data_IF_549749728558
#
_entry.id   IF_549749728558
#
_cell.length_a   1.000
_cell.length_b   1.000
_cell.length_c   1.000
_cell.angle_alpha   90.00
_cell.angle_beta   90.00
_cell.angle_gamma   90.00
#
_symmetry.space_group_name_H-M   'P 1'
#
loop_
_entity.id
_entity.type
_entity.pdbx_description
1 polymer ?
#
# COMPACT_ATOMS: atom_id res chain seq x y z
N UNK A 1 3.64 16.45 -46.65
CA UNK A 1 4.21 16.21 -45.15
C UNK A 1 2.86 16.22 -44.87
N UNK A 2 1.74 15.29 -44.31
CA UNK A 2 1.35 15.09 -43.59
C UNK A 2 1.59 15.32 -42.16
N UNK A 3 1.87 15.66 -41.03
CA UNK A 3 1.73 15.95 -39.48
C UNK A 3 0.70 14.89 -39.22
N UNK A 4 1.19 13.84 -38.52
CA UNK A 4 0.23 12.98 -37.57
C UNK A 4 0.05 13.86 -36.25
N UNK A 5 -0.98 14.05 -36.40
CA UNK A 5 -1.45 15.02 -34.78
C UNK A 5 -1.61 13.54 -34.21
N UNK A 6 -0.31 13.90 -32.78
CA UNK A 6 -0.41 12.81 -31.99
C UNK A 6 -1.47 12.97 -31.28
N UNK A 7 -2.52 12.00 -31.45
CA UNK A 7 -3.44 11.75 -29.90
C UNK A 7 -3.08 11.80 -28.90
N UNK A 8 -3.17 13.30 -28.52
CA UNK A 8 -3.06 13.77 -26.91
C UNK A 8 -4.27 12.51 -26.26
N UNK A 9 -3.92 11.68 -25.48
CA UNK A 9 -4.33 10.30 -24.82
C UNK A 9 -4.56 11.16 -23.52
N UNK A 10 -5.59 11.82 -23.03
CA UNK A 10 -5.67 12.15 -21.78
C UNK A 10 -5.90 10.68 -21.11
N UNK A 11 -4.75 10.60 -20.30
CA UNK A 11 -4.89 9.35 -19.43
C UNK A 11 -5.67 10.20 -18.09
N UNK A 12 -6.91 10.35 -17.93
CA UNK A 12 -7.54 10.56 -17.16
C UNK A 12 -7.83 9.90 -15.42
N UNK A 13 -7.24 10.04 -14.90
CA UNK A 13 -7.51 9.26 -13.59
C UNK A 13 -8.43 10.72 -12.98
N UNK A 14 -9.56 10.81 -13.31
CA UNK A 14 -10.44 11.78 -13.12
C UNK A 14 -10.65 11.43 -11.70
N UNK A 15 -10.14 12.36 -10.62
CA UNK A 15 -10.39 12.60 -9.23
C UNK A 15 -11.67 13.49 -8.88
N UNK A 16 -12.63 13.41 -9.82
CA UNK A 16 -14.18 14.30 -9.74
C UNK A 16 -14.37 14.49 -8.47
N UNK A 17 -14.14 15.83 -8.16
CA UNK A 17 -15.09 16.45 -7.13
C UNK A 17 -14.29 16.79 -5.83
N UNK A 18 -13.31 16.50 -5.43
CA UNK A 18 -12.08 17.00 -4.21
C UNK A 18 -11.81 18.56 -4.15
N UNK A 19 -12.42 19.69 -3.39
CA UNK A 19 -11.49 20.65 -3.43
C UNK A 19 -10.04 20.49 -3.81
N UNK A 20 -9.64 21.46 -4.08
CA UNK A 20 -7.95 21.79 -4.56
C UNK A 20 -7.11 21.78 -2.85
N UNK A 21 -7.56 22.23 -2.16
CA UNK A 21 -7.24 22.05 -0.36
C UNK A 21 -7.01 20.91 0.18
N UNK A 22 -8.24 19.96 -0.46
CA UNK A 22 -8.21 18.93 0.57
C UNK A 22 -7.19 17.88 -0.26
N UNK A 23 -7.32 17.62 -1.36
CA UNK A 23 -6.09 17.23 -2.32
C UNK A 23 -4.78 17.64 -1.79
N UNK A 24 -4.49 18.45 -1.69
CA UNK A 24 -3.08 19.60 -1.11
C UNK A 24 -2.81 18.58 0.09
N UNK A 25 -3.74 18.79 1.16
CA UNK A 25 -4.05 18.49 2.68
C UNK A 25 -3.64 16.80 2.59
N UNK A 26 -4.25 16.13 1.97
CA UNK A 26 -4.10 14.45 1.62
C UNK A 26 -2.77 14.50 1.12
N UNK A 27 -2.31 14.76 0.04
CA UNK A 27 -1.10 14.66 -0.29
C UNK A 27 -0.27 14.58 0.90
N UNK A 28 0.27 15.93 1.48
CA UNK A 28 1.08 16.14 2.92
C UNK A 28 0.91 15.55 3.74
N UNK A 29 -0.41 14.77 4.29
CA UNK A 29 -0.35 13.64 5.06
C UNK A 29 0.26 12.81 4.95
N UNK A 30 -0.26 11.70 3.18
CA UNK A 30 0.34 10.93 2.85
C UNK A 30 2.20 11.15 2.32
N UNK A 31 2.30 12.02 2.51
CA UNK A 31 3.98 12.08 2.00
C UNK A 31 4.66 12.38 3.63
N UNK A 32 3.86 12.71 4.88
CA UNK A 32 4.62 12.32 6.15
C UNK A 32 4.33 10.98 6.61
N UNK A 33 3.47 10.29 6.27
CA UNK A 33 3.15 8.64 5.95
C UNK A 33 4.36 7.90 5.63
N UNK A 34 4.54 8.59 4.17
CA UNK A 34 5.88 7.89 3.54
C UNK A 34 7.24 7.72 4.00
N UNK A 35 7.27 9.37 4.53
CA UNK A 35 8.67 9.34 5.43
C UNK A 35 8.81 8.67 6.72
N UNK A 36 7.73 8.31 7.61
CA UNK A 36 7.10 7.76 8.54
C UNK A 36 7.59 6.76 8.30
N UNK A 37 7.33 5.86 7.63
CA UNK A 37 7.39 4.10 6.58
C UNK A 37 8.95 4.19 6.48
N UNK A 38 8.90 5.08 5.15
CA UNK A 38 10.79 5.08 5.20
C UNK A 38 11.78 4.89 5.75
N UNK A 39 11.42 5.73 7.68
CA UNK A 39 12.58 5.82 8.38
C UNK A 39 12.32 4.53 9.13
N UNK A 40 10.88 4.02 9.46
CA UNK A 40 10.55 2.51 10.20
C UNK A 40 10.75 1.52 9.63
N UNK A 41 11.45 1.46 8.27
CA UNK A 41 12.08 0.23 7.23
C UNK A 41 13.39 1.00 7.51
N UNK A 42 14.36 1.83 7.13
CA UNK A 42 15.19 2.00 7.50
C UNK A 42 16.55 1.32 8.68
N UNK A 43 15.55 1.10 10.00
CA UNK A 43 15.82 0.63 10.97
C UNK A 43 15.02 -1.00 11.55
N UNK A 44 14.64 -1.49 10.36
CA UNK A 44 14.35 -2.94 10.50
C UNK A 44 15.11 -4.19 9.76
N UNK A 45 15.10 -5.27 10.30
CA UNK A 45 15.18 -6.30 9.15
C UNK A 45 14.49 -7.35 8.76
N UNK A 46 14.88 -7.94 7.31
CA UNK A 46 14.34 -9.04 7.10
C UNK A 46 12.94 -8.22 6.28
N UNK A 47 11.76 -9.42 6.71
CA UNK A 47 10.57 -9.13 5.50
C UNK A 47 9.58 -7.78 6.16
N UNK A 48 10.16 -7.13 7.45
CA UNK A 48 9.11 -6.22 8.06
C UNK A 48 9.86 -4.76 7.45
N UNK A 49 11.09 -4.65 7.34
CA UNK A 49 11.86 -3.57 6.34
C UNK A 49 11.40 -3.50 4.70
N UNK A 50 10.81 -4.96 4.39
CA UNK A 50 11.29 -4.64 2.82
C UNK A 50 9.11 -4.44 2.80
N UNK A 51 8.13 -4.73 4.33
CA UNK A 51 7.24 -4.06 3.82
C UNK A 51 6.89 -2.56 4.01
N UNK A 52 7.60 -2.12 4.99
CA UNK A 52 7.86 -0.86 5.72
C UNK A 52 8.28 0.22 4.35
N UNK A 53 9.68 -0.19 3.66
CA UNK A 53 9.48 0.71 2.30
C UNK A 53 8.84 0.27 1.68
N UNK A 54 8.42 -0.84 1.09
CA UNK A 54 6.51 -0.80 0.19
C UNK A 54 5.49 0.42 0.27
N UNK A 55 5.34 0.09 1.65
CA UNK A 55 4.35 1.57 1.96
C UNK A 55 4.73 2.19 2.07
N UNK A 56 6.00 3.04 2.22
CA UNK A 56 6.61 4.40 2.01
C UNK A 56 6.01 5.00 0.16
N UNK A 57 6.60 3.37 -0.46
CA UNK A 57 6.74 3.95 -2.10
C UNK A 57 5.16 4.30 -2.26
N UNK A 58 4.33 2.73 -1.96
CA UNK A 58 2.88 3.39 -1.91
C UNK A 58 2.52 4.46 -1.42
N UNK A 59 2.43 5.16 -0.37
CA UNK A 59 1.97 6.57 0.57
C UNK A 59 2.69 7.57 -0.80
N UNK A 60 4.11 7.28 -1.04
CA UNK A 60 4.45 8.56 -2.09
C UNK A 60 3.65 8.44 -3.66
N UNK A 61 3.54 6.72 -3.92
CA UNK A 61 2.72 7.14 -5.25
C UNK A 61 1.11 7.83 -4.86
N UNK A 62 0.19 7.32 -3.34
CA UNK A 62 -0.59 8.14 -3.30
C UNK A 62 -0.75 9.63 -3.22
N UNK A 63 0.44 10.13 -2.41
CA UNK A 63 0.38 11.44 -2.70
C UNK A 63 0.74 12.12 -4.05
N UNK A 64 1.29 11.48 -4.88
CA UNK A 64 1.75 12.29 -6.62
C UNK A 64 0.04 11.93 -7.35
N UNK A 65 -0.86 11.06 -7.08
CA UNK A 65 -2.07 10.84 -7.28
C UNK A 65 -2.84 11.98 -7.02
N UNK A 66 -2.53 12.53 -5.46
CA UNK A 66 -3.66 13.81 -4.71
C UNK A 66 -3.04 14.98 -5.73
N UNK A 67 -1.77 15.16 -6.16
CA UNK A 67 -1.37 16.43 -6.27
C UNK A 67 -1.03 16.77 -7.92
N UNK A 68 -1.44 15.61 -8.34
CA UNK A 68 -1.33 15.07 -9.92
C UNK A 68 -2.27 14.43 -10.57
N UNK A 69 -3.91 14.83 -10.53
CA UNK A 69 -5.14 13.91 -10.48
C UNK A 69 -5.56 13.92 -11.95
N UNK A 70 -4.68 14.75 -12.75
CA UNK A 70 -4.43 14.56 -14.93
C UNK A 70 -2.59 14.68 -14.46
N UNK A 71 -2.19 13.09 -14.10
CA UNK A 71 -0.72 13.21 -14.73
C UNK A 71 -0.02 13.14 -16.10
N UNK A 72 -0.33 14.69 -16.73
CA UNK A 72 -0.06 15.04 -17.76
C UNK A 72 1.73 14.49 -18.18
N UNK A 73 2.30 13.99 -17.18
CA UNK A 73 3.27 13.88 -17.79
C UNK A 73 3.68 12.10 -17.68
N UNK A 74 3.05 11.63 -19.26
CA UNK A 74 3.18 10.59 -19.47
C UNK A 74 4.44 9.69 -18.63
N UNK A 75 5.48 10.01 -18.66
CA UNK A 75 6.69 9.37 -18.12
C UNK A 75 6.42 9.03 -16.65
N UNK A 76 5.93 9.93 -15.77
CA UNK A 76 5.70 9.58 -14.42
C UNK A 76 4.47 8.46 -15.02
N UNK A 77 3.43 8.66 -15.08
CA UNK A 77 2.51 7.89 -15.20
C UNK A 77 2.45 6.75 -15.46
N UNK A 78 3.26 6.16 -16.93
CA UNK A 78 3.60 5.10 -17.13
C UNK A 78 4.73 4.59 -16.04
N UNK A 79 5.53 5.02 -15.90
CA UNK A 79 7.19 4.75 -15.05
C UNK A 79 6.11 4.30 -13.33
N UNK A 80 4.94 5.07 -12.84
CA UNK A 80 4.16 4.54 -11.78
C UNK A 80 3.65 3.29 -12.02
N UNK A 81 3.07 3.21 -13.22
CA UNK A 81 2.29 1.88 -13.34
C UNK A 81 3.22 0.68 -13.52
N UNK A 82 4.60 0.64 -14.42
CA UNK A 82 5.29 -0.32 -14.44
C UNK A 82 6.02 -0.32 -12.82
N UNK A 83 6.58 0.20 -12.31
CA UNK A 83 6.75 0.28 -10.72
C UNK A 83 5.55 -0.37 -9.86
N UNK A 84 4.37 -0.04 -9.77
CA UNK A 84 3.45 -0.82 -9.01
C UNK A 84 2.94 -2.04 -9.68
N UNK A 85 3.05 -2.42 -10.75
CA UNK A 85 2.92 -3.63 -11.47
C UNK A 85 4.27 -4.40 -10.97
N UNK A 86 5.20 -4.24 -11.03
CA UNK A 86 6.95 -5.15 -10.47
C UNK A 86 6.70 -5.07 -9.35
N UNK A 87 5.98 -4.30 -8.07
CA UNK A 87 5.75 -4.64 -6.78
C UNK A 87 4.40 -5.31 -6.67
N UNK A 88 3.36 -5.77 -7.33
CA UNK A 88 2.53 -6.34 -7.68
C UNK A 88 3.14 -7.71 -7.55
N UNK A 89 3.63 -7.64 -8.70
CA UNK A 89 4.15 -9.02 -9.34
C UNK A 89 5.27 -9.87 -8.25
N UNK A 90 6.17 -9.09 -7.72
CA UNK A 90 7.08 -9.51 -6.17
C UNK A 90 6.78 -9.76 -5.25
N UNK A 91 5.63 -9.32 -4.91
CA UNK A 91 4.88 -9.40 -3.38
C UNK A 91 3.80 -10.67 -3.71
N UNK A 92 3.75 -11.46 -4.69
CA UNK A 92 2.72 -12.22 -5.26
C UNK A 92 3.53 -13.48 -5.22
N UNK A 93 5.24 -13.31 -6.10
CA UNK A 93 6.38 -14.32 -6.18
C UNK A 93 6.32 -14.42 -4.43
N UNK A 94 6.66 -13.64 -3.53
CA UNK A 94 6.94 -13.31 -2.35
C UNK A 94 5.97 -14.65 -1.65
N UNK A 95 4.96 -14.26 -1.89
CA UNK A 95 3.54 -14.61 -1.00
C UNK A 95 3.45 -16.16 -1.55
N UNK A 96 4.03 -16.67 -2.62
CA UNK A 96 3.70 -18.30 -3.27
C UNK A 96 4.97 -18.46 -2.82
N UNK A 97 6.32 -17.69 -2.81
CA UNK A 97 7.77 -18.85 -2.41
C UNK A 97 7.90 -18.67 -1.21
N UNK A 98 7.16 -17.96 -0.32
CA UNK A 98 7.56 -18.01 1.34
C UNK A 98 6.46 -19.40 2.21
N UNK A 99 5.45 -19.11 1.00
CA UNK A 99 4.45 -20.25 1.59
C UNK A 99 4.84 -21.48 1.87
N UNK A 100 5.91 -22.25 1.40
CA UNK A 100 6.33 -23.85 1.60
C UNK A 100 6.65 -23.61 2.74
N UNK A 101 7.62 -22.57 2.99
CA UNK A 101 8.40 -22.34 4.44
C UNK A 101 7.66 -22.22 5.18
N UNK A 102 6.74 -20.94 5.22
CA UNK A 102 5.71 -20.59 6.40
C UNK A 102 4.59 -21.43 6.53
N UNK A 103 4.55 -22.72 5.97
CA UNK A 103 3.14 -23.96 6.08
C UNK A 103 1.44 -23.01 5.75
N UNK A 104 1.83 -21.66 5.22
CA UNK A 104 0.59 -20.74 4.69
C UNK A 104 0.88 -19.49 4.08
N UNK A 105 -0.16 -18.56 3.12
CA UNK A 105 0.12 -17.40 2.77
C UNK A 105 0.51 -16.56 3.95
N UNK A 106 1.34 -15.80 3.81
CA UNK A 106 1.49 -14.60 4.68
C UNK A 106 0.66 -14.01 4.74
N UNK A 107 -0.49 -13.26 5.18
CA UNK A 107 -1.19 -12.23 4.97
C UNK A 107 -0.47 -10.93 4.95
N UNK A 108 0.99 -10.76 5.28
CA UNK A 108 1.60 -8.90 4.89
C UNK A 108 1.93 -9.17 3.38
N UNK A 109 2.39 -9.76 2.77
CA UNK A 109 2.31 -10.37 1.85
C UNK A 109 1.09 -10.32 0.61
N UNK A 110 0.62 -10.82 1.25
CA UNK A 110 -0.97 -10.83 0.31
C UNK A 110 -1.76 -9.68 0.45
N UNK A 111 -1.82 -8.85 1.64
CA UNK A 111 -2.91 -7.95 1.96
C UNK A 111 -1.70 -6.96 0.84
N UNK A 112 -0.62 -6.80 0.80
CA UNK A 112 0.44 -6.10 0.03
C UNK A 112 0.16 -6.42 -1.32
N UNK A 113 0.40 -7.43 -1.63
CA UNK A 113 -0.15 -7.84 -2.91
C UNK A 113 -1.76 -6.83 -3.79
N UNK A 114 -3.00 -7.08 -2.96
CA UNK A 114 -3.69 -6.39 -3.00
C UNK A 114 -3.79 -5.43 -3.26
N UNK A 115 -2.77 -4.40 -2.31
CA UNK A 115 -2.80 -2.87 -2.16
C UNK A 115 -2.30 -2.60 -3.33
N UNK A 116 -0.95 -3.00 -4.10
CA UNK A 116 -0.12 -2.77 -5.29
C UNK A 116 -1.14 -3.09 -6.55
N UNK A 117 -2.33 -4.06 -6.53
CA UNK A 117 -2.91 -4.82 -7.78
C UNK A 117 -3.84 -3.12 -7.55
N UNK A 118 -4.27 -2.66 -6.48
CA UNK A 118 -4.99 -1.54 -6.45
C UNK A 118 -4.67 -0.30 -7.27
N UNK A 119 -3.26 -0.05 -6.52
CA UNK A 119 -2.32 1.10 -7.37
C UNK A 119 -2.41 0.96 -9.11
N UNK A 120 -2.22 -0.39 -9.54
CA UNK A 120 -2.37 -0.84 -10.97
C UNK A 120 -3.29 -0.30 -11.48
N UNK A 121 -4.14 -0.69 -10.60
CA UNK A 121 -5.89 -0.47 -11.02
C UNK A 121 -6.30 0.69 -11.57
N UNK A 122 -5.48 2.11 -10.27
CA UNK A 122 -6.12 3.25 -10.51
C UNK A 122 -4.91 3.59 -11.56
N UNK A 123 -4.12 3.51 -11.58
CA UNK A 123 -3.08 3.95 -12.66
C UNK A 123 -3.50 3.21 -14.16
N UNK A 124 -4.52 2.19 -14.59
CA UNK A 124 -4.66 1.60 -15.42
C UNK A 124 -5.14 2.66 -16.67
N UNK A 125 -5.23 2.60 -17.68
CA UNK A 125 -6.48 3.30 -18.78
C UNK A 125 -7.77 3.33 -18.19
N UNK A 126 -8.80 4.18 -18.45
CA UNK A 126 -10.03 4.08 -18.11
C UNK A 126 -10.68 3.04 -19.02
N UNK A 127 -10.46 2.75 -20.02
CA UNK A 127 -11.39 1.81 -20.52
C UNK A 127 -11.06 0.25 -20.01
N UNK A 128 -9.62 -0.28 -19.38
CA UNK A 128 -9.22 -1.15 -18.66
C UNK A 128 -9.63 -1.65 -17.36
N UNK A 129 -10.32 -0.14 -17.29
CA UNK A 129 -11.08 -0.38 -15.35
C UNK A 129 -12.76 -0.75 -15.49
N UNK A 130 -13.03 -2.16 -15.14
CA UNK A 130 -14.13 -2.15 -15.20
C UNK A 130 -15.04 -1.38 -13.93
N UNK A 131 -16.00 -0.76 -13.67
CA UNK A 131 -16.45 -0.09 -12.55
C UNK A 131 -16.47 -0.77 -11.24
N UNK A 132 -17.42 -2.61 -11.39
CA UNK A 132 -17.39 -3.33 -10.39
C UNK A 132 -16.00 -3.38 -9.52
N UNK A 133 -15.03 -3.44 -10.39
CA UNK A 133 -13.82 -4.19 -9.40
C UNK A 133 -13.04 -2.86 -8.85
N UNK A 134 -13.24 -1.88 -9.39
CA UNK A 134 -13.09 -0.07 -8.40
C UNK A 134 -14.29 -0.47 -7.05
N UNK A 135 -15.29 -0.55 -7.39
CA UNK A 135 -16.32 -0.75 -6.20
C UNK A 135 -15.91 -2.00 -5.02
N UNK A 136 -15.47 -2.91 -5.42
CA UNK A 136 -14.89 -4.16 -4.95
C UNK A 136 -13.49 -4.15 -4.04
N UNK A 137 -12.53 -3.22 -4.79
CA UNK A 137 -11.17 -2.76 -3.97
C UNK A 137 -11.70 -1.22 -2.77
N UNK A 138 -12.75 -0.23 -3.70
CA UNK A 138 -13.17 0.12 -1.70
C UNK A 138 -13.53 -0.23 -1.39
N UNK A 139 -14.49 -1.23 -1.21
CA UNK A 139 -15.26 -2.01 -0.38
C UNK A 139 -13.99 -2.28 0.73
N UNK A 140 -13.02 -3.52 0.17
CA UNK A 140 -11.79 -3.76 0.69
C UNK A 140 -11.32 -3.33 1.45
N UNK A 141 -10.83 -1.79 1.25
CA UNK A 141 -9.96 -0.92 1.81
C UNK A 141 -10.96 -0.44 3.19
N UNK A 142 -12.55 -0.25 2.75
CA UNK A 142 -13.03 0.25 3.60
C UNK A 142 -13.23 -0.50 4.75
N UNK A 143 -12.85 -1.93 4.73
CA UNK A 143 -12.69 -2.71 5.99
C UNK A 143 -11.35 -2.85 6.43
N UNK A 144 -10.59 -2.78 5.50
CA UNK A 144 -9.16 -2.37 5.69
C UNK A 144 -9.11 -1.42 7.19
N UNK A 145 -9.77 -0.05 6.88
CA UNK A 145 -9.69 0.80 7.75
C UNK A 145 -9.89 0.55 9.06
N UNK A 146 -11.41 -0.25 9.33
CA UNK A 146 -11.95 -0.88 10.26
C UNK A 146 -10.79 -2.22 11.04
N UNK A 147 -10.47 -2.68 10.08
CA UNK A 147 -9.40 -3.88 10.56
C UNK A 147 -8.19 -2.90 11.57
N UNK A 148 -7.46 -2.20 10.90
CA UNK A 148 -6.78 -1.69 11.44
C UNK A 148 -6.86 -0.67 12.37
N UNK A 149 -7.95 0.31 12.63
CA UNK A 149 -8.64 1.17 13.56
C UNK A 149 -9.44 0.37 14.78
N UNK A 150 -9.87 -0.69 14.19
CA UNK A 150 -9.86 -1.65 15.60
C UNK A 150 -9.13 -2.70 16.27
N UNK A 151 -7.85 -2.46 15.33
CA UNK A 151 -6.85 -3.25 15.78
C UNK A 151 -6.99 -4.95 15.74
N UNK A 152 -8.04 -5.62 14.66
CA UNK A 152 -8.60 -6.78 14.69
C UNK A 152 -7.64 -7.45 14.02
N UNK A 153 -6.53 -7.00 12.88
CA UNK A 153 -5.19 -8.08 12.31
C UNK A 153 -4.28 -8.32 13.63
N UNK A 154 -3.87 -7.21 14.79
CA UNK A 154 -3.19 -7.83 15.47
C UNK A 154 -3.70 -9.19 16.78
N UNK A 155 -5.17 -9.10 16.49
CA UNK A 155 -5.62 -10.38 17.28
C UNK A 155 -5.79 -11.74 16.41
N UNK A 156 -5.05 -11.59 14.72
CA UNK A 156 -5.26 -12.50 14.34
C UNK A 156 -4.04 -13.25 14.17
N UNK A 157 -4.05 -14.89 14.54
CA UNK A 157 -2.99 -16.03 14.94
C UNK A 157 -2.20 -15.51 13.91
N UNK A 158 -2.52 -15.90 12.53
CA UNK A 158 -1.68 -15.99 11.92
C UNK A 158 -0.29 -14.19 11.07
N UNK A 159 -1.40 -13.19 12.10
CA UNK A 159 0.00 -11.82 12.24
C UNK A 159 0.87 -11.88 13.51
N UNK A 160 0.05 -13.04 14.57
CA UNK A 160 0.73 -12.40 15.93
C UNK A 160 1.59 -13.78 15.92
N UNK A 161 1.71 -14.99 15.10
CA UNK A 161 2.79 -16.18 15.42
C UNK A 161 3.49 -16.28 13.75
N UNK A 162 4.58 -16.30 13.46
CA UNK A 162 4.84 -16.91 12.35
C UNK A 162 4.94 -18.45 12.34
N UNK A 163 4.45 -18.72 11.60
CA UNK A 163 4.05 -20.84 11.49
C UNK A 163 5.62 -21.03 11.44
N UNK A 164 5.85 -21.55 12.81
CA UNK A 164 7.25 -22.51 12.85
C UNK A 164 6.76 -23.76 12.74
N UNK A 165 7.47 -24.12 11.56
CA UNK A 165 8.14 -25.05 11.00
C UNK A 165 8.99 -25.69 10.69
N UNK A 166 10.19 -26.03 11.42
CA UNK A 166 11.26 -26.71 11.16
C UNK A 166 12.66 -25.71 11.56
N UNK A 167 13.19 -26.37 12.34
CA UNK A 167 14.50 -26.19 13.30
C UNK A 167 15.32 -24.86 13.33
N UNK A 168 14.50 -24.23 14.46
CA UNK A 168 15.99 -23.54 15.46
C UNK A 168 15.87 -22.36 15.19
N UNK A 169 14.97 -21.69 14.64
CA UNK A 169 14.92 -20.06 14.51
C UNK A 169 13.75 -19.42 14.11
N UNK A 170 13.13 -19.36 15.53
CA UNK A 170 11.79 -18.47 15.85
C UNK A 170 11.85 -17.39 15.05
N UNK A 171 11.06 -17.63 13.52
CA UNK A 171 11.22 -16.02 12.74
C UNK A 171 10.38 -14.74 13.61
N UNK A 172 10.87 -13.48 14.06
CA UNK A 172 10.20 -12.66 15.11
C UNK A 172 8.55 -12.25 14.57
N UNK A 173 8.07 -12.71 15.71
CA UNK A 173 6.19 -11.99 14.92
C UNK A 173 5.96 -10.73 14.58
N UNK A 174 5.35 -10.79 13.31
CA UNK A 174 5.19 -9.71 12.62
C UNK A 174 4.67 -8.04 13.46
N UNK A 175 3.91 -8.68 14.30
CA UNK A 175 2.81 -7.39 14.98
C UNK A 175 3.66 -7.68 16.47
N UNK A 176 4.41 -8.32 16.83
CA UNK A 176 4.50 -8.82 18.53
C UNK A 176 5.52 -9.03 18.89
N UNK A 177 6.74 -9.65 18.42
CA UNK A 177 8.10 -9.55 19.08
C UNK A 177 8.67 -8.10 19.63
N UNK A 178 8.53 -7.48 20.32
CA UNK A 178 9.64 -6.89 20.90
C UNK A 178 11.58 -6.90 20.65
N UNK A 179 11.55 -6.19 20.67
CA UNK A 179 13.08 -5.67 20.99
C UNK A 179 13.70 -6.07 22.20
N UNK A 180 14.40 -7.13 22.61
CA UNK A 180 14.06 -7.00 24.26
C UNK A 180 15.46 -5.38 24.73
N UNK A 181 14.92 -5.37 25.44
CA UNK A 181 15.76 -4.18 26.18
C UNK A 181 15.41 -3.02 26.32
N UNK A 182 13.94 -2.22 26.04
CA UNK A 182 13.70 -0.75 26.47
C UNK A 182 12.39 -0.18 26.89
N UNK A 183 12.61 -0.15 28.64
CA UNK A 183 11.74 -0.09 29.21
C UNK A 183 10.49 1.24 29.40
N UNK A 184 10.56 1.70 27.97
CA UNK A 184 9.61 2.51 28.21
C UNK A 184 9.34 3.33 26.05
N UNK A 185 8.20 2.59 25.39
CA UNK A 185 7.93 3.13 24.05
C UNK A 185 7.06 2.18 22.76
N UNK A 186 6.71 0.73 23.37
CA UNK A 186 6.32 0.08 22.34
C UNK A 186 5.12 0.13 22.00
N UNK A 187 4.15 0.75 22.69
CA UNK A 187 2.37 0.79 22.65
C UNK A 187 2.28 1.75 21.99
N UNK A 188 2.72 2.77 21.65
CA UNK A 188 2.49 4.12 21.00
C UNK A 188 3.18 3.99 19.41
N UNK A 189 4.23 3.05 18.90
CA UNK A 189 4.82 2.97 17.77
C UNK A 189 4.26 2.24 16.88
N UNK A 190 3.38 0.96 17.66
CA UNK A 190 2.16 0.27 17.37
C UNK A 190 0.95 0.95 16.80
N UNK A 191 0.37 1.86 17.53
CA UNK A 191 -0.43 2.32 17.93
C UNK A 191 -0.56 3.14 16.48
N UNK A 192 0.69 4.00 16.27
CA UNK A 192 1.10 4.67 15.36
C UNK A 192 0.95 4.15 13.50
N UNK A 193 1.59 3.08 13.48
CA UNK A 193 1.68 2.35 12.70
C UNK A 193 0.23 1.88 11.82
N UNK A 194 -0.13 1.44 12.68
CA UNK A 194 -1.79 0.78 12.55
C UNK A 194 -3.12 1.89 12.20
N UNK A 195 -2.36 3.06 12.71
CA UNK A 195 -3.53 4.55 12.09
C UNK A 195 -2.40 4.80 11.06
N UNK A 196 -1.29 4.83 10.42
CA UNK A 196 -0.63 5.01 9.54
C UNK A 196 -1.52 4.48 7.88
N UNK A 197 -1.33 3.40 8.43
CA UNK A 197 -2.24 2.18 7.44
C UNK A 197 -3.78 2.46 7.39
N UNK A 198 -4.28 2.73 8.17
CA UNK A 198 -5.52 2.67 8.10
C UNK A 198 -5.85 4.35 7.32
N UNK A 199 -5.11 5.29 7.66
CA UNK A 199 -5.10 6.93 6.87
C UNK A 199 -4.57 6.06 5.29
N UNK A 200 -3.77 5.37 5.11
CA UNK A 200 -3.35 4.68 3.24
C UNK A 200 -4.61 4.24 2.57
N UNK A 201 -5.71 3.54 3.87
CA UNK A 201 -6.51 2.76 3.53
C UNK A 201 -7.85 3.46 3.01
N UNK A 202 -7.97 4.47 3.99
CA UNK A 202 -8.90 5.58 3.71
C UNK A 202 -8.53 6.28 2.32
N UNK A 203 -7.68 6.71 1.80
CA UNK A 203 -6.71 7.43 0.87
C UNK A 203 -7.58 6.43 -0.54
N UNK A 204 -6.88 5.34 -0.09
CA UNK A 204 -6.83 4.31 -1.44
C UNK A 204 -8.17 4.26 -1.72
N UNK A 205 -9.31 4.28 -0.64
CA UNK A 205 -11.05 3.79 -0.88
C UNK A 205 -11.74 5.28 -1.35
N UNK A 206 -11.09 6.54 -1.05
CA UNK A 206 -11.34 7.45 -1.42
C UNK A 206 -11.00 7.84 -2.72
N UNK A 207 -9.87 7.61 -3.46
CA UNK A 207 -9.45 7.47 -4.68
C UNK A 207 -10.51 6.42 -5.52
N UNK A 208 -10.65 5.47 -5.22
CA UNK A 208 -11.41 4.65 -5.90
C UNK A 208 -12.86 4.93 -6.03
N UNK A 209 -13.21 5.48 -4.80
CA UNK A 209 -14.64 5.85 -5.30
C UNK A 209 -14.57 7.46 -5.93
N UNK A 210 -14.10 8.09 -6.23
CA UNK A 210 -13.73 9.21 -7.28
C UNK A 210 -13.39 9.26 -8.34
N UNK A 211 -13.15 8.11 -9.04
CA UNK A 211 -12.49 7.43 -10.19
C UNK A 211 -13.82 6.98 -11.05
#
# INVERSE_FOLDING_TARGET
>A
MTVLAGAHTDHTAHMAGLPEWLRIGAALVLAAVAVLHARHGAHMAGQRRWWHLGHAVMAAGMAAMYLLPRMRHEGLHQGGLVLFALLAAGTVAAAVGLRSREGALNPIWTMSALDYLAMVYMLAAPALRPAWLGYAFAAYFACAVVGWVARAFDRLPVFARPAAVGAGHAGPALLSAPPEGGSGGPSRSRMSVALTLAVMAAAMAAMLVAM
#
